data_IF_226188701017
#
_entry.id   IF_226188701017
#
_cell.length_a   1.000
_cell.length_b   1.000
_cell.length_c   1.000
_cell.angle_alpha   90.00
_cell.angle_beta   90.00
_cell.angle_gamma   90.00
#
_symmetry.space_group_name_H-M   'P 1'
#
loop_
_entity.id
_entity.type
_entity.pdbx_description
1 polymer ?
#
# COMPACT_ATOMS: atom_id res chain seq x y z
N UNK A 1 1.81 8.73 -11.87
CA UNK A 1 1.18 8.19 -10.82
C UNK A 1 1.99 7.52 -9.99
N UNK A 2 2.70 6.61 -10.40
CA UNK A 2 3.53 5.70 -9.58
C UNK A 2 4.87 6.77 -8.24
N UNK A 3 4.87 7.99 -8.71
CA UNK A 3 5.42 9.18 -7.66
C UNK A 3 4.18 9.32 -6.66
N UNK A 4 3.01 9.53 -7.07
CA UNK A 4 2.14 9.99 -6.14
C UNK A 4 1.89 8.84 -4.86
N UNK A 5 1.77 7.83 -5.66
CA UNK A 5 1.20 6.71 -5.02
C UNK A 5 2.18 5.63 -3.85
N UNK A 6 3.37 5.89 -4.52
CA UNK A 6 4.79 5.78 -3.69
C UNK A 6 4.67 6.78 -3.11
N UNK A 7 4.88 8.11 -2.74
CA UNK A 7 5.04 9.23 -1.48
C UNK A 7 3.94 9.13 -0.69
N UNK A 8 2.48 8.77 -1.14
CA UNK A 8 1.31 8.75 -0.20
C UNK A 8 1.57 7.20 0.47
N UNK A 9 1.76 6.17 -0.09
CA UNK A 9 2.06 5.14 0.78
C UNK A 9 3.22 4.91 1.67
N UNK A 10 4.78 5.57 1.80
CA UNK A 10 5.57 5.93 2.70
C UNK A 10 5.06 6.82 3.28
N UNK A 11 4.01 7.94 3.57
CA UNK A 11 3.94 8.85 4.57
C UNK A 11 2.41 8.17 5.25
N UNK A 12 2.16 6.81 4.76
CA UNK A 12 1.28 6.47 5.68
C UNK A 12 1.54 4.99 6.62
N UNK A 13 2.42 4.85 6.03
CA UNK A 13 3.52 4.10 6.64
C UNK A 13 4.50 4.29 7.75
N UNK A 14 4.65 5.61 7.68
CA UNK A 14 5.41 6.24 9.37
C UNK A 14 4.13 6.94 9.86
N UNK A 15 3.11 7.34 9.32
CA UNK A 15 1.84 7.47 10.06
C UNK A 15 1.31 6.39 11.18
N UNK A 16 0.95 4.99 10.45
CA UNK A 16 0.22 4.35 10.83
C UNK A 16 1.62 3.31 12.29
N UNK A 17 2.99 3.76 11.81
CA UNK A 17 3.69 3.18 12.46
C UNK A 17 3.57 3.50 14.30
N UNK A 18 3.10 5.07 14.31
CA UNK A 18 2.72 5.80 15.66
C UNK A 18 1.09 5.31 16.32
N UNK A 19 0.26 5.43 14.81
CA UNK A 19 -1.24 5.42 14.95
C UNK A 19 -1.28 4.20 15.54
N UNK A 20 -1.24 3.39 15.24
CA UNK A 20 -1.17 1.60 16.02
C UNK A 20 0.00 1.07 17.19
N UNK A 21 0.30 2.18 17.69
CA UNK A 21 1.28 1.79 18.24
C UNK A 21 1.17 0.89 19.77
N UNK A 22 0.17 1.27 20.39
CA UNK A 22 -0.59 0.48 21.06
C UNK A 22 -1.03 -0.79 20.92
N UNK A 23 -1.08 -1.11 19.66
CA UNK A 23 -2.16 -2.35 19.37
C UNK A 23 -1.27 -3.88 18.70
N UNK A 24 -1.57 -4.84 19.87
CA UNK A 24 -0.59 -6.11 19.45
C UNK A 24 -0.67 -6.52 17.74
N UNK A 25 -1.47 -5.88 16.93
CA UNK A 25 -2.08 -6.86 15.94
C UNK A 25 -0.99 -5.37 14.95
N UNK A 26 -0.32 -4.45 15.22
CA UNK A 26 0.35 -4.03 14.12
C UNK A 26 1.26 -4.39 13.05
N UNK A 27 2.04 -5.28 13.53
CA UNK A 27 2.65 -6.23 12.29
C UNK A 27 1.36 -6.71 11.10
N UNK A 28 0.14 -7.37 11.52
CA UNK A 28 -0.54 -7.51 10.44
C UNK A 28 -1.38 -6.52 10.00
N UNK A 29 -1.33 -5.68 10.36
CA UNK A 29 -1.97 -4.20 9.42
C UNK A 29 -0.84 -3.81 8.67
N UNK A 30 0.71 -3.87 9.08
CA UNK A 30 1.50 -3.69 8.29
C UNK A 30 1.42 -4.46 7.13
N UNK A 31 1.30 -5.13 7.20
CA UNK A 31 1.01 -6.72 6.40
C UNK A 31 -0.11 -6.47 5.01
N UNK A 32 -1.14 -6.06 5.50
CA UNK A 32 -1.84 -5.72 4.70
C UNK A 32 -2.00 -4.43 3.86
N UNK A 33 -1.10 -3.65 4.60
CA UNK A 33 -1.10 -2.06 4.21
C UNK A 33 -0.28 -2.08 3.34
N UNK A 34 0.99 -2.88 3.05
CA UNK A 34 1.97 -3.31 2.23
C UNK A 34 1.08 -4.20 0.94
N UNK A 35 0.12 -5.24 1.06
CA UNK A 35 -0.69 -5.62 -0.08
C UNK A 35 -1.09 -5.08 -0.68
N UNK A 36 -1.69 -4.13 -0.13
CA UNK A 36 -2.64 -3.10 -0.56
C UNK A 36 -1.64 -2.35 -1.81
N UNK A 37 -0.76 -1.72 -1.32
CA UNK A 37 0.04 -0.83 -2.19
C UNK A 37 0.93 -1.57 -3.12
N UNK A 38 1.22 -2.79 -2.96
CA UNK A 38 1.37 -3.60 -4.21
C UNK A 38 0.78 -3.90 -5.41
N UNK A 39 -0.63 -4.14 -4.73
CA UNK A 39 -1.58 -4.36 -6.02
C UNK A 39 -2.12 -2.99 -6.64
N UNK A 40 -1.89 -1.75 -5.84
CA UNK A 40 -2.00 -0.83 -6.56
C UNK A 40 -0.65 0.10 -7.36
N UNK A 41 0.23 -0.54 -7.10
CA UNK A 41 1.47 -0.52 -8.20
C UNK A 41 1.50 -1.37 -9.35
N UNK A 42 0.47 -2.47 -9.22
CA UNK A 42 0.19 -3.74 -10.22
C UNK A 42 -0.99 -2.60 -10.77
N UNK A 43 -2.16 -2.74 -10.62
CA UNK A 43 -2.84 -1.46 -11.21
C UNK A 43 -2.43 -0.16 -12.28
N UNK A 44 -1.24 0.73 -11.46
CA UNK A 44 -0.79 2.09 -11.92
C UNK A 44 0.22 1.86 -13.25
N UNK A 45 1.14 -0.08 -12.92
CA UNK A 45 1.78 -0.27 -13.96
C UNK A 45 1.19 -1.02 -15.20
N UNK A 46 0.11 -1.50 -15.29
CA UNK A 46 -0.86 -1.99 -16.19
C UNK A 46 -1.19 -1.02 -17.50
N UNK A 47 -0.97 -2.23 -18.96
CA UNK A 47 -0.72 -1.84 -20.16
C UNK A 47 -1.64 -2.46 -20.70
N UNK A 48 -2.72 -3.34 -19.68
CA UNK A 48 -3.61 -4.20 -20.44
C UNK A 48 -5.03 -4.39 -19.75
N UNK A 49 -5.82 -4.67 -19.93
CA UNK A 49 -7.13 -4.82 -19.10
C UNK A 49 -6.99 -5.88 -17.96
N UNK A 50 -5.65 -7.11 -18.35
CA UNK A 50 -5.96 -7.82 -17.63
C UNK A 50 -5.24 -7.50 -16.38
N UNK A 51 -3.93 -6.99 -16.64
CA UNK A 51 -3.25 -6.59 -15.29
C UNK A 51 -3.99 -5.59 -14.21
N UNK A 52 -5.19 -4.54 -15.38
CA UNK A 52 -5.82 -3.54 -14.68
C UNK A 52 -6.78 -4.18 -13.45
N UNK A 53 -7.51 -5.14 -14.28
CA UNK A 53 -7.99 -6.14 -13.38
C UNK A 53 -7.81 -7.16 -12.58
N UNK A 54 -6.36 -7.01 -12.11
CA UNK A 54 -5.32 -7.71 -10.86
C UNK A 54 -4.76 -7.26 -10.14
N UNK A 55 -4.45 -5.61 -10.52
CA UNK A 55 -3.86 -4.89 -9.62
C UNK A 55 -5.24 -4.31 -9.05
#
# INVERSE_FOLDING_TARGET
MLIVVTSISSLVHLYSTEYMGEDPHLARFMAYLSFFTFFMLILVTGDNFLQMFVG
#
